data_IF_638121607256
#
_entry.id   IF_638121607256
#
_cell.length_a   1.000
_cell.length_b   1.000
_cell.length_c   1.000
_cell.angle_alpha   90.00
_cell.angle_beta   90.00
_cell.angle_gamma   90.00
#
_symmetry.space_group_name_H-M   'P 1'
#
loop_
_entity.id
_entity.type
_entity.pdbx_description
1 polymer ?
#
# COMPACT_ATOMS: atom_id res chain seq x y z
N UNK A 1 -5.54 -22.39 -17.34
CA UNK A 1 -5.72 -21.37 -16.83
C UNK A 1 -7.16 -20.41 -17.45
N UNK A 2 -7.83 -20.26 -16.91
CA UNK A 2 -9.22 -19.94 -17.98
C UNK A 2 -9.38 -18.58 -18.51
N UNK A 3 -10.42 -18.20 -19.52
CA UNK A 3 -10.84 -17.27 -20.00
C UNK A 3 -11.30 -16.02 -19.04
N UNK A 4 -12.03 -16.83 -18.08
CA UNK A 4 -12.83 -15.44 -17.55
C UNK A 4 -12.07 -14.47 -16.77
N UNK A 5 -10.58 -15.01 -16.54
CA UNK A 5 -9.52 -13.70 -15.62
C UNK A 5 -9.51 -12.85 -16.48
N UNK A 6 -8.90 -12.82 -17.52
CA UNK A 6 -8.93 -12.23 -19.20
C UNK A 6 -10.04 -11.65 -18.96
N UNK A 7 -11.13 -11.78 -19.13
CA UNK A 7 -12.70 -10.76 -19.45
C UNK A 7 -12.40 -10.03 -18.17
N UNK A 8 -12.22 -10.17 -17.16
CA UNK A 8 -12.04 -9.40 -15.57
C UNK A 8 -11.44 -8.61 -15.90
N UNK A 9 -9.75 -8.66 -16.32
CA UNK A 9 -9.12 -7.87 -16.58
C UNK A 9 -9.23 -7.14 -17.56
N UNK A 10 -9.80 -7.43 -18.92
CA UNK A 10 -10.72 -6.00 -19.73
C UNK A 10 -11.64 -5.36 -19.31
N UNK A 11 -12.35 -5.84 -17.94
CA UNK A 11 -13.56 -5.30 -17.41
C UNK A 11 -12.38 -4.19 -16.69
N UNK A 12 -11.83 -4.77 -16.51
CA UNK A 12 -11.13 -3.47 -15.21
C UNK A 12 -10.17 -2.47 -15.77
N UNK A 13 -9.80 -2.78 -17.03
CA UNK A 13 -9.07 -2.08 -17.68
C UNK A 13 -10.05 -0.76 -18.50
N UNK A 14 -11.06 -1.47 -18.92
CA UNK A 14 -12.28 -0.51 -19.32
C UNK A 14 -12.80 0.33 -18.60
N UNK A 15 -13.26 0.31 -17.16
CA UNK A 15 -13.86 0.86 -15.71
C UNK A 15 -12.56 1.89 -15.04
N UNK A 16 -11.66 1.40 -15.61
CA UNK A 16 -10.53 2.39 -14.71
C UNK A 16 -10.31 2.75 -15.70
N UNK A 17 -10.31 3.14 -17.21
CA UNK A 17 -10.10 3.66 -18.18
C UNK A 17 -11.11 5.27 -18.14
N UNK A 18 -12.22 4.90 -17.67
CA UNK A 18 -13.37 5.75 -17.47
C UNK A 18 -13.39 6.30 -16.46
N UNK A 19 -12.58 6.23 -15.28
CA UNK A 19 -13.23 6.89 -13.77
C UNK A 19 -11.21 7.59 -14.07
N UNK A 20 -10.79 6.82 -15.38
CA UNK A 20 -9.24 7.79 -15.43
C UNK A 20 -9.63 9.44 -15.42
N UNK A 21 -10.66 9.48 -16.70
CA UNK A 21 -10.40 10.79 -17.20
C UNK A 21 -11.31 11.83 -16.06
N UNK A 22 -12.16 11.63 -15.88
CA UNK A 22 -12.62 12.95 -14.41
C UNK A 22 -11.62 12.86 -13.40
N UNK A 23 -10.98 11.78 -12.94
CA UNK A 23 -9.71 11.48 -11.81
C UNK A 23 -8.43 12.46 -12.10
N UNK A 24 -7.89 12.16 -13.73
CA UNK A 24 -7.15 12.89 -14.04
C UNK A 24 -6.87 14.59 -13.82
N UNK A 25 -8.19 15.05 -14.54
CA UNK A 25 -8.98 16.69 -14.52
C UNK A 25 -8.84 17.03 -13.32
N UNK A 26 -8.13 16.63 -12.28
CA UNK A 26 -8.17 17.25 -10.68
C UNK A 26 -6.62 17.13 -10.34
N UNK A 27 -5.66 16.85 -10.99
CA UNK A 27 -4.92 16.67 -10.74
C UNK A 27 -3.97 15.71 -9.40
N UNK A 28 -5.05 14.97 -9.33
CA UNK A 28 -5.02 13.53 -8.21
C UNK A 28 -3.50 12.81 -8.82
N UNK A 29 -2.76 13.08 -9.73
CA UNK A 29 -1.49 11.94 -9.91
C UNK A 29 -0.54 12.58 -9.21
N UNK A 30 0.16 12.24 -8.44
CA UNK A 30 1.08 12.73 -7.70
C UNK A 30 2.23 11.70 -7.02
N UNK A 31 3.68 11.35 -7.70
CA UNK A 31 4.10 10.34 -7.16
C UNK A 31 4.64 11.07 -5.96
N UNK A 32 4.65 10.18 -5.25
CA UNK A 32 5.26 11.00 -3.53
C UNK A 32 6.27 9.39 -3.32
N UNK A 33 7.12 9.67 -2.80
CA UNK A 33 8.00 8.93 -1.63
C UNK A 33 6.90 8.58 -0.06
N UNK A 34 7.17 7.11 -0.42
CA UNK A 34 6.66 6.88 1.14
C UNK A 34 7.69 6.93 1.90
N UNK A 35 7.26 7.63 2.81
CA UNK A 35 8.31 8.41 4.13
C UNK A 35 8.85 6.77 5.22
N UNK A 36 10.51 6.77 5.54
CA UNK A 36 10.55 5.56 6.04
C UNK A 36 9.94 5.61 8.08
N UNK A 37 9.36 6.48 8.39
CA UNK A 37 8.63 6.38 9.34
C UNK A 37 7.52 5.88 9.45
N UNK A 38 6.40 5.62 8.25
CA UNK A 38 5.59 5.03 8.07
C UNK A 38 5.73 3.49 8.05
N UNK A 39 6.39 2.94 8.25
CA UNK A 39 7.24 1.54 8.66
C UNK A 39 5.94 0.91 9.82
N UNK A 40 5.29 0.16 9.35
CA UNK A 40 4.71 -0.37 10.94
C UNK A 40 5.30 -1.84 10.75
N UNK A 41 5.71 -2.96 9.57
CA UNK A 41 5.50 -4.48 10.05
C UNK A 41 5.84 -5.03 8.76
N UNK A 42 6.51 -6.48 9.12
CA UNK A 42 6.55 -6.85 7.98
C UNK A 42 6.03 -8.50 8.04
N UNK A 43 5.17 -8.70 7.17
CA UNK A 43 4.92 -10.42 7.24
C UNK A 43 5.40 -11.19 5.81
N UNK A 44 5.42 -12.50 6.57
CA UNK A 44 6.39 -13.16 6.22
C UNK A 44 4.91 -14.19 5.18
N UNK A 45 4.47 -13.28 4.76
CA UNK A 45 3.39 -14.13 3.39
C UNK A 45 3.44 -13.63 2.38
N UNK A 46 3.07 -14.32 1.34
CA UNK A 46 3.11 -13.52 -0.03
C UNK A 46 1.66 -12.85 -0.39
N UNK A 47 1.90 -11.72 -0.99
CA UNK A 47 1.14 -10.84 -1.45
C UNK A 47 -0.86 -11.17 -1.58
N UNK A 48 -0.79 -12.01 -1.83
CA UNK A 48 -2.27 -12.35 -2.23
C UNK A 48 -2.64 -13.41 -1.12
N UNK A 49 -1.92 -13.62 -0.03
CA UNK A 49 -2.71 -14.28 1.50
C UNK A 49 -3.13 -12.45 2.06
N UNK A 50 -1.98 -11.89 1.90
CA UNK A 50 -2.14 -10.06 2.70
C UNK A 50 -3.61 -9.56 2.49
N UNK A 51 -3.70 -9.38 1.37
CA UNK A 51 -4.96 -9.05 0.99
C UNK A 51 -6.22 -9.64 1.01
N UNK A 52 -6.13 -11.16 1.28
CA UNK A 52 -7.11 -11.86 1.35
C UNK A 52 -7.92 -11.03 3.36
N UNK A 53 -6.15 -11.00 4.07
CA UNK A 53 -6.71 -10.33 5.03
C UNK A 53 -7.21 -8.93 5.48
N UNK A 54 -6.46 -8.44 4.55
CA UNK A 54 -7.00 -6.96 5.03
C UNK A 54 -8.31 -6.83 4.20
N UNK A 55 -8.72 -7.69 3.26
CA UNK A 55 -10.18 -7.47 2.76
C UNK A 55 -11.19 -7.72 4.17
N UNK A 56 -10.78 -9.05 4.80
CA UNK A 56 -11.17 -9.65 6.06
C UNK A 56 -11.10 -8.56 7.48
N UNK A 57 -10.11 -7.39 7.36
CA UNK A 57 -10.04 -6.29 8.30
C UNK A 57 -10.77 -5.35 7.80
N UNK A 58 -11.29 -5.75 6.71
CA UNK A 58 -12.28 -4.28 6.36
C UNK A 58 -11.47 -3.32 5.14
N UNK A 59 -10.69 -3.41 4.91
CA UNK A 59 -9.78 -3.03 4.33
C UNK A 59 -10.52 -3.28 2.73
N UNK A 60 -10.64 -1.64 1.72
CA UNK A 60 -10.80 -2.00 0.65
C UNK A 60 -9.56 -1.37 -0.26
N UNK A 61 -9.56 -1.72 -1.28
CA UNK A 61 -8.27 -1.53 -2.04
C UNK A 61 -8.81 0.36 -2.86
N UNK A 62 -7.79 1.11 -2.54
CA UNK A 62 -7.60 2.29 -2.99
C UNK A 62 -7.18 2.61 -4.26
N UNK A 63 -8.68 2.91 -5.34
CA UNK A 63 -8.78 2.79 -6.64
C UNK A 63 -7.68 4.14 -7.17
N UNK A 64 -7.44 4.84 -6.45
CA UNK A 64 -7.50 6.39 -6.61
C UNK A 64 -5.86 6.59 -6.41
N UNK A 65 -5.24 5.34 -5.55
CA UNK A 65 -3.46 5.62 -5.59
C UNK A 65 -2.94 5.38 -6.74
N UNK A 66 -2.20 6.49 -6.50
CA UNK A 66 -0.95 6.60 -7.31
C UNK A 66 0.02 5.22 -7.06
N UNK A 67 0.63 4.80 -8.57
CA UNK A 67 1.91 4.06 -8.26
C UNK A 67 2.76 4.50 -7.55
N UNK A 68 2.70 3.85 -5.79
CA UNK A 68 3.66 5.10 -5.13
C UNK A 68 5.20 4.12 -5.04
N UNK A 69 6.46 5.13 -4.71
CA UNK A 69 7.60 4.42 -4.63
C UNK A 69 8.15 4.74 -3.28
N UNK A 70 9.48 4.12 -2.98
CA UNK A 70 9.75 3.66 -1.57
C UNK A 70 11.12 4.70 -1.97
N UNK A 71 11.48 5.53 -0.98
CA UNK A 71 13.19 6.02 -0.77
C UNK A 71 13.98 5.25 -0.17
N UNK A 72 14.55 4.04 -0.94
CA UNK A 72 16.02 3.68 -1.34
C UNK A 72 16.38 3.78 -2.60
N UNK A 73 18.35 3.55 -2.33
CA UNK A 73 19.06 3.95 -3.62
C UNK A 73 18.86 1.90 -4.11
N UNK A 74 18.01 1.62 -4.71
CA UNK A 74 17.39 0.71 -5.18
C UNK A 74 17.14 0.50 -6.01
N UNK A 75 16.87 -0.06 -7.34
CA UNK A 75 15.60 -0.25 -8.67
C UNK A 75 14.39 -0.01 -8.01
N UNK A 76 13.47 0.61 -9.15
CA UNK A 76 11.88 0.62 -8.39
C UNK A 76 11.27 0.00 -8.47
N UNK A 77 11.43 -0.31 -6.93
CA UNK A 77 10.25 -1.49 -6.53
C UNK A 77 8.89 -0.88 -6.56
N UNK A 78 8.15 -1.23 -7.43
CA UNK A 78 6.86 -0.91 -7.25
C UNK A 78 5.69 -1.19 -6.41
N UNK A 79 5.46 -0.05 -5.25
CA UNK A 79 3.79 -0.55 -4.66
C UNK A 79 3.17 -1.22 -5.49
N UNK A 80 3.02 -2.37 -4.97
CA UNK A 80 2.29 -3.71 -5.29
C UNK A 80 0.41 -2.98 -4.94
N UNK A 81 0.38 -2.29 -3.94
CA UNK A 81 -1.28 -1.77 -3.92
C UNK A 81 -1.23 -0.76 -2.90
N UNK A 82 -2.31 0.06 -2.26
CA UNK A 82 -2.86 0.98 -1.23
C UNK A 82 -3.76 0.47 -1.34
N UNK A 83 -4.37 0.54 0.41
CA UNK A 83 -5.61 -0.06 1.03
C UNK A 83 -5.91 0.80 2.20
N UNK A 84 -6.92 0.88 2.14
CA UNK A 84 -7.54 2.19 3.17
C UNK A 84 -8.73 1.09 3.76
N UNK A 85 -9.53 2.02 5.29
CA UNK A 85 -10.12 1.22 5.53
C UNK A 85 -11.06 2.90 6.45
N UNK A 86 -12.11 2.56 6.55
CA UNK A 86 -13.04 3.58 7.39
C UNK A 86 -13.67 3.50 8.47
N UNK A 87 -13.11 3.50 9.73
CA UNK A 87 -13.57 2.78 10.60
C UNK A 87 -15.34 3.14 11.23
N UNK A 88 -15.49 4.26 10.55
CA UNK A 88 -17.29 4.35 11.16
C UNK A 88 -17.89 4.29 9.18
N UNK A 89 -17.12 3.78 8.38
CA UNK A 89 -17.73 3.68 6.91
C UNK A 89 -17.43 4.85 6.35
N UNK A 90 -17.34 4.41 4.77
CA UNK A 90 -16.62 5.35 3.99
C UNK A 90 -17.02 6.79 4.01
N UNK A 91 -18.48 7.14 3.91
CA UNK A 91 -19.39 8.45 3.95
C UNK A 91 -19.07 8.99 5.49
N UNK A 92 -19.16 8.95 6.63
CA UNK A 92 -19.07 8.86 7.67
C UNK A 92 -17.45 9.32 8.34
N UNK A 93 -16.84 8.72 8.16
CA UNK A 93 -15.42 8.94 8.76
C UNK A 93 -14.66 10.20 7.94
N UNK A 94 -14.09 10.73 9.20
CA UNK A 94 -13.14 11.88 8.83
C UNK A 94 -12.15 12.05 8.53
N UNK A 95 -11.59 10.73 8.89
CA UNK A 95 -10.53 10.60 8.56
C UNK A 95 -10.36 8.53 8.28
N UNK A 96 -9.21 8.10 7.65
CA UNK A 96 -8.90 6.85 7.10
C UNK A 96 -7.51 6.23 7.45
N UNK A 97 -7.41 5.02 7.61
CA UNK A 97 -6.28 4.40 8.04
C UNK A 97 -6.13 3.68 6.57
N UNK A 98 -4.71 4.10 5.82
CA UNK A 98 -4.10 3.83 4.92
C UNK A 98 -2.89 3.16 4.78
N UNK A 99 -3.16 2.08 4.02
CA UNK A 99 -1.44 1.21 3.87
C UNK A 99 -1.22 1.15 2.59
N UNK A 100 0.26 1.02 2.43
CA UNK A 100 1.30 0.74 0.98
C UNK A 100 1.54 -0.17 1.49
N UNK A 101 1.92 -1.08 0.66
CA UNK A 101 1.87 -3.05 0.69
C UNK A 101 3.05 -2.88 -0.66
N UNK A 102 4.65 -3.10 -0.38
CA UNK A 102 5.83 -3.51 -0.72
C UNK A 102 6.43 -5.25 -0.72
N UNK A 103 5.73 -5.46 -1.65
CA UNK A 103 6.52 -6.94 -2.05
C UNK A 103 7.89 -7.67 -2.46
N UNK A 104 8.53 -8.62 -1.63
CA UNK A 104 10.15 -8.60 -2.47
C UNK A 104 10.14 -9.36 -4.00
N UNK A 105 11.15 -9.53 -3.92
CA UNK A 105 11.63 -10.04 -5.60
C UNK A 105 11.34 -11.34 -5.97
N UNK A 106 11.50 -11.93 -4.60
CA UNK A 106 11.03 -13.48 -4.15
C UNK A 106 9.30 -13.52 -3.76
N UNK A 107 8.63 -12.55 -3.55
CA UNK A 107 7.02 -12.18 -3.51
C UNK A 107 6.38 -13.01 -2.09
N UNK A 108 7.52 -13.86 -0.98
CA UNK A 108 7.59 -14.30 0.23
C UNK A 108 7.14 -13.61 1.10
N UNK A 109 7.64 -12.12 1.14
CA UNK A 109 7.26 -11.21 2.11
C UNK A 109 6.65 -10.36 2.07
N UNK A 110 5.59 -9.52 2.54
CA UNK A 110 5.67 -7.81 2.34
C UNK A 110 5.43 -7.40 3.16
N UNK A 111 6.18 -6.13 3.27
CA UNK A 111 6.19 -4.80 4.09
C UNK A 111 5.03 -4.00 3.83
N UNK A 112 4.40 -3.72 5.07
CA UNK A 112 3.64 -2.77 5.72
C UNK A 112 3.71 -1.41 5.85
N UNK A 113 3.16 -0.54 5.31
CA UNK A 113 3.71 0.96 5.22
C UNK A 113 1.77 1.65 5.70
N UNK A 114 1.91 2.04 7.08
CA UNK A 114 0.61 2.41 7.53
C UNK A 114 0.54 4.28 7.74
N UNK A 115 -0.37 4.86 7.79
CA UNK A 115 -0.44 6.73 8.64
C UNK A 115 -1.90 6.36 8.63
N UNK A 116 -2.45 7.47 9.36
CA UNK A 116 -3.73 7.64 9.31
C UNK A 116 -3.94 9.13 8.88
N UNK A 117 -5.17 9.71 8.12
CA UNK A 117 -5.21 11.13 7.11
C UNK A 117 -5.92 11.10 7.46
N UNK A 118 -6.69 12.33 6.48
CA UNK A 118 -8.00 12.82 6.58
C UNK A 118 -8.77 11.72 5.30
N UNK A 119 -9.46 11.58 5.52
CA UNK A 119 -10.38 10.51 4.61
C UNK A 119 -10.74 11.61 3.36
N UNK A 120 -10.26 11.18 2.14
CA UNK A 120 -10.39 11.69 0.80
C UNK A 120 -11.52 11.55 -0.22
N UNK A 121 -12.88 10.53 0.78
CA UNK A 121 -14.27 11.04 0.30
C UNK A 121 -14.63 12.51 0.85
N UNK A 122 -14.63 12.61 2.20
CA UNK A 122 -15.01 13.73 3.17
C UNK A 122 -14.15 14.85 2.88
N UNK A 123 -12.86 15.07 2.80
CA UNK A 123 -12.15 15.97 3.18
C UNK A 123 -10.75 15.72 2.20
N UNK A 124 -11.47 15.74 0.56
CA UNK A 124 -10.35 15.49 -0.90
C UNK A 124 -8.94 16.57 -0.85
N UNK A 125 -9.52 18.10 -0.22
CA UNK A 125 -8.84 18.96 -0.03
C UNK A 125 -7.79 18.36 0.78
N UNK A 126 -7.92 18.82 2.04
CA UNK A 126 -7.21 17.96 3.16
C UNK A 126 -6.12 16.62 2.85
N UNK A 127 -6.74 16.03 2.53
CA UNK A 127 -6.11 14.90 2.03
C UNK A 127 -4.85 14.93 1.35
N UNK A 128 -5.34 15.34 0.34
CA UNK A 128 -4.42 15.94 -1.07
C UNK A 128 -3.20 16.92 -0.57
N UNK A 129 -3.56 17.97 0.77
CA UNK A 129 -2.13 18.40 1.09
C UNK A 129 -1.33 17.48 1.79
N UNK A 130 -2.12 16.40 2.83
CA UNK A 130 -1.32 15.74 3.51
C UNK A 130 -0.72 16.56 4.66
N UNK A 131 -1.58 17.45 5.13
CA UNK A 131 -1.24 18.58 6.28
C UNK A 131 -1.70 17.52 7.32
N UNK A 132 -2.48 16.79 7.54
CA UNK A 132 -2.97 16.01 8.67
C UNK A 132 -2.57 14.72 8.64
N UNK A 133 -1.74 13.98 8.35
CA UNK A 133 -1.10 12.56 7.85
C UNK A 133 -0.10 12.62 9.40
N UNK A 134 -0.53 11.55 9.89
CA UNK A 134 -0.06 10.72 10.86
C UNK A 134 0.60 9.48 11.15
N UNK A 135 1.72 9.18 10.65
CA UNK A 135 2.21 7.86 11.08
C UNK A 135 2.39 6.96 12.19
N UNK A 136 2.43 7.22 13.68
CA UNK A 136 2.91 6.87 14.52
C UNK A 136 1.39 6.28 14.72
N UNK A 137 -0.01 7.18 14.78
CA UNK A 137 -1.63 6.55 15.01
C UNK A 137 -1.63 5.50 14.39
N UNK A 138 -1.03 5.88 12.71
CA UNK A 138 -1.57 5.01 11.73
C UNK A 138 -1.00 3.45 11.85
N UNK A 139 0.58 3.32 12.39
CA UNK A 139 1.40 2.38 12.77
C UNK A 139 0.37 1.57 13.93
N UNK A 140 0.13 2.36 14.87
CA UNK A 140 -0.41 1.47 16.11
C UNK A 140 -1.39 1.27 16.01
N UNK A 141 -2.41 1.73 15.30
CA UNK A 141 -3.70 1.05 14.43
C UNK A 141 -4.07 0.09 13.83
N UNK A 142 -2.98 -0.18 13.26
CA UNK A 142 -2.44 -1.10 11.86
C UNK A 142 -2.00 -2.29 12.89
N UNK A 143 -1.30 -2.35 14.19
CA UNK A 143 -0.77 -3.04 14.62
C UNK A 143 -1.72 -3.85 15.65
N UNK A 144 -2.27 -2.66 16.39
CA UNK A 144 -3.55 -3.28 17.17
C UNK A 144 -4.85 -3.95 16.29
N UNK A 145 -5.19 -3.60 15.21
CA UNK A 145 -6.24 -4.56 14.44
C UNK A 145 -5.30 -6.26 13.92
N UNK A 146 -3.99 -6.20 13.44
CA UNK A 146 -3.60 -7.22 13.23
C UNK A 146 -3.04 -7.88 14.84
N UNK A 147 -3.29 -7.78 15.75
CA UNK A 147 -2.95 -8.60 16.85
C UNK A 147 -4.59 -8.83 16.84
N UNK A 148 -5.95 -8.25 16.75
CA UNK A 148 -6.62 -8.60 17.22
C UNK A 148 -7.30 -9.74 16.78
N UNK A 149 -6.66 -9.94 15.24
CA UNK A 149 -7.17 -10.86 14.18
C UNK A 149 -6.39 -12.20 14.28
N UNK A 150 -5.17 -12.22 15.32
CA UNK A 150 -3.99 -13.00 15.51
C UNK A 150 -3.51 -13.29 14.36
N UNK A 151 -3.33 -12.05 13.67
CA UNK A 151 -2.13 -12.12 12.35
C UNK A 151 -0.52 -11.64 12.71
N UNK A 152 -0.08 -12.45 12.46
CA UNK A 152 1.80 -12.47 13.30
C UNK A 152 2.25 -11.97 11.90
N UNK A 153 3.40 -10.34 12.21
CA UNK A 153 3.99 -9.85 11.54
C UNK A 153 5.53 -9.64 12.47
N UNK A 154 5.97 -9.00 11.94
CA UNK A 154 7.75 -9.09 12.41
C UNK A 154 7.90 -7.35 12.56
N UNK A 155 8.55 -7.12 13.07
CA UNK A 155 9.19 -5.45 13.37
C UNK A 155 10.71 -5.65 12.67
N UNK A 156 10.92 -5.34 11.18
CA UNK A 156 12.51 -5.38 11.39
C UNK A 156 13.22 -4.25 11.28
N UNK A 157 14.29 -4.17 11.04
CA UNK A 157 15.66 -3.33 10.88
C UNK A 157 15.25 -3.03 9.83
N UNK A 158 15.92 -1.59 9.56
CA UNK A 158 15.97 -1.14 7.95
C UNK A 158 16.49 -2.06 7.08
N UNK A 159 17.59 -2.80 7.44
CA UNK A 159 18.51 -3.38 6.30
C UNK A 159 17.89 -4.79 6.14
N UNK A 160 16.87 -5.26 7.01
CA UNK A 160 16.16 -6.91 6.63
C UNK A 160 14.25 -6.35 6.24
N UNK A 161 14.38 -4.84 5.64
CA UNK A 161 13.10 -5.05 4.78
C UNK A 161 13.42 -5.11 3.35
N UNK A 162 12.34 -5.27 3.05
CA UNK A 162 12.03 -5.34 1.40
C UNK A 162 12.85 -4.12 0.67
N UNK A 163 13.49 -4.58 0.00
CA UNK A 163 14.50 -3.28 -0.73
C UNK A 163 16.12 -2.74 -0.07
N UNK A 164 16.27 -3.72 0.75
CA UNK A 164 17.60 -3.38 1.23
C UNK A 164 18.40 -4.83 0.83
N UNK A 165 19.48 -5.14 -0.22
CA UNK A 165 20.42 -5.35 -0.66
C UNK A 165 19.47 -7.07 -1.58
N UNK A 166 19.16 -6.68 -2.88
CA UNK A 166 19.33 -7.81 -3.61
C UNK A 166 20.67 -7.18 -4.93
N UNK A 167 21.46 -5.59 -4.15
CA UNK A 167 22.89 -5.44 -5.03
C UNK A 167 23.87 -6.79 -4.59
N UNK A 168 24.05 -6.77 -3.60
CA UNK A 168 25.24 -7.47 -3.19
C UNK A 168 25.11 -9.15 -3.71
N UNK A 169 24.48 -9.54 -4.29
CA UNK A 169 24.42 -11.13 -4.94
C UNK A 169 24.48 -11.02 -6.48
N UNK A 170 24.89 -9.90 -7.10
CA UNK A 170 25.44 -9.93 -8.61
C UNK A 170 27.07 -9.20 -8.64
N UNK A 171 28.18 -10.34 -8.14
CA UNK A 171 29.26 -9.48 -8.44
C UNK A 171 29.47 -9.44 -9.87
N UNK A 172 30.03 -8.50 -10.73
CA UNK A 172 30.50 -9.31 -12.00
C UNK A 172 31.25 -11.01 -12.25
N UNK A 173 30.84 -11.62 -13.58
CA UNK A 173 31.87 -12.82 -13.65
C UNK A 173 33.07 -12.97 -13.83
N UNK A 174 33.81 -13.23 -12.66
CA UNK A 174 35.45 -13.00 -13.31
C UNK A 174 35.78 -13.41 -14.48
N UNK A 175 36.53 -12.53 -15.15
CA UNK A 175 37.13 -12.81 -16.53
C UNK A 175 38.15 -13.24 -16.35
#
# INVERSE_FOLDING_TARGET
MTHELRFLERLRQGVASLLHAPLSLVGLYAERETPREQYAFTLREPYPIVEAQLHRLGFVRNLVSSLKYRDYETPPETTVASWVRYPEGALASDHQLHLALYAGADRSMTDVYAHWEPSWIRHPIRHYRATDVDAEKGIERTRSLFEEAGIEYAVLPAEERIGHDAAAASGPPIR
#
